data_IF_593390798271
#
_entry.id   IF_593390798271
#
_cell.length_a   1.000
_cell.length_b   1.000
_cell.length_c   1.000
_cell.angle_alpha   90.00
_cell.angle_beta   90.00
_cell.angle_gamma   90.00
#
_symmetry.space_group_name_H-M   'P 1'
#
loop_
_entity.id
_entity.type
_entity.pdbx_description
1 polymer ?
#
# COMPACT_ATOMS: atom_id res chain seq x y z
N UNK A 1 21.55 -13.36 22.96
CA UNK A 1 20.56 -12.40 21.96
C UNK A 1 19.52 -13.38 21.52
N UNK A 2 18.38 -14.19 21.26
CA UNK A 2 17.53 -15.02 20.93
C UNK A 2 16.71 -14.57 19.65
N UNK A 3 17.23 -15.83 18.33
CA UNK A 3 17.48 -15.36 17.18
C UNK A 3 15.80 -15.16 16.95
N UNK A 4 14.58 -15.96 17.59
CA UNK A 4 13.87 -16.15 17.15
C UNK A 4 12.95 -15.27 17.30
N UNK A 5 13.15 -14.40 18.77
CA UNK A 5 12.57 -13.50 18.89
C UNK A 5 12.79 -11.86 17.82
N UNK A 6 13.91 -12.04 17.13
CA UNK A 6 14.56 -10.86 16.40
C UNK A 6 13.42 -11.50 15.26
N UNK A 7 13.08 -12.42 14.79
CA UNK A 7 12.69 -13.31 13.40
C UNK A 7 10.66 -12.54 13.53
N UNK A 8 10.25 -12.94 14.29
CA UNK A 8 8.77 -12.85 14.48
C UNK A 8 9.01 -11.58 14.58
N UNK A 9 9.24 -10.43 15.42
CA UNK A 9 9.77 -8.46 15.42
C UNK A 9 9.92 -8.26 13.99
N UNK A 10 10.13 -9.01 13.19
CA UNK A 10 10.56 -8.58 11.74
C UNK A 10 9.41 -8.90 11.08
N UNK A 11 8.79 -9.94 11.13
CA UNK A 11 7.70 -10.28 10.45
C UNK A 11 6.22 -9.54 10.91
N UNK A 12 6.16 -9.44 12.05
CA UNK A 12 4.79 -8.39 12.85
C UNK A 12 5.45 -6.64 12.26
N UNK A 13 6.55 -6.32 12.21
CA UNK A 13 7.37 -4.92 11.61
C UNK A 13 6.64 -4.86 10.22
N UNK A 14 6.97 -5.91 9.03
CA UNK A 14 6.37 -6.03 7.85
C UNK A 14 5.36 -6.07 7.68
N UNK A 15 4.08 -7.25 7.91
CA UNK A 15 2.79 -6.55 7.91
C UNK A 15 2.37 -5.56 8.29
N UNK A 16 3.13 -4.85 9.45
CA UNK A 16 2.57 -3.44 9.22
C UNK A 16 2.95 -2.50 8.59
N UNK A 17 3.93 -2.48 7.97
CA UNK A 17 4.26 -1.69 6.97
C UNK A 17 3.71 -2.15 5.68
N UNK A 18 3.39 -3.21 5.30
CA UNK A 18 2.38 -3.39 3.94
C UNK A 18 0.66 -2.96 3.97
N UNK A 19 0.41 -2.75 5.46
CA UNK A 19 -1.02 -2.47 5.88
C UNK A 19 -0.84 -0.92 5.41
N UNK A 20 0.29 -0.09 5.83
CA UNK A 20 0.27 1.46 5.65
C UNK A 20 0.28 1.59 4.53
N UNK A 21 1.59 0.85 3.34
CA UNK A 21 1.90 0.81 1.87
C UNK A 21 0.31 0.83 1.52
N UNK A 22 -0.46 -0.21 1.65
CA UNK A 22 -2.05 -0.09 1.44
C UNK A 22 -3.09 0.89 1.79
N UNK A 23 -2.85 1.48 3.36
CA UNK A 23 -3.85 2.54 3.57
C UNK A 23 -3.18 3.35 2.71
N UNK A 24 -2.10 3.98 2.70
CA UNK A 24 -1.53 5.54 1.95
C UNK A 24 -1.70 5.37 0.15
N UNK A 25 -1.83 4.06 -0.06
CA UNK A 25 -2.50 4.04 -1.36
C UNK A 25 -3.13 4.35 -1.63
N UNK A 26 -4.55 4.13 -1.10
CA UNK A 26 -5.99 4.70 -0.73
C UNK A 26 -6.19 5.93 -0.94
N UNK A 27 -5.13 6.57 0.30
CA UNK A 27 -5.60 7.98 0.39
C UNK A 27 -4.88 8.70 -1.02
N UNK A 28 -3.72 8.03 -1.04
CA UNK A 28 -3.31 8.83 -2.69
C UNK A 28 -4.01 8.78 -3.87
N UNK A 29 -5.86 7.99 -3.69
CA UNK A 29 -6.17 7.79 -4.97
C UNK A 29 -7.71 8.62 -4.21
N UNK A 30 -7.75 8.90 -3.13
CA UNK A 30 -8.77 9.70 -2.69
C UNK A 30 -8.92 11.12 -2.38
N UNK A 31 -8.00 11.83 -2.29
CA UNK A 31 -7.42 12.61 -2.36
C UNK A 31 -7.36 13.56 -3.82
N UNK A 32 -6.37 13.12 -4.90
CA UNK A 32 -6.90 13.81 -6.44
C UNK A 32 -8.50 13.25 -6.81
N UNK A 33 -9.39 12.02 -6.34
CA UNK A 33 -10.51 11.87 -6.70
C UNK A 33 -11.36 13.25 -6.01
N UNK A 34 -11.00 13.70 -4.84
CA UNK A 34 -11.59 14.79 -4.33
C UNK A 34 -11.34 15.92 -4.96
N UNK A 35 -10.19 16.03 -5.38
CA UNK A 35 -9.77 17.48 -6.32
C UNK A 35 -10.45 17.86 -7.63
N UNK A 36 -10.72 16.48 -7.93
CA UNK A 36 -11.44 15.87 -9.15
C UNK A 36 -13.00 16.64 -9.05
N UNK A 37 -13.84 16.45 -8.36
CA UNK A 37 -15.04 16.58 -7.45
C UNK A 37 -15.01 17.94 -7.08
N UNK A 38 -14.18 18.86 -7.28
CA UNK A 38 -14.04 19.91 -7.00
C UNK A 38 -14.16 21.03 -8.10
N UNK A 39 -14.89 21.43 -8.23
CA UNK A 39 -14.33 22.61 -9.60
C UNK A 39 -14.05 23.82 -9.79
N UNK A 40 -14.34 24.40 -8.56
CA UNK A 40 -13.08 25.56 -7.57
C UNK A 40 -12.17 25.36 -7.64
N UNK A 41 -11.15 23.91 -7.42
CA UNK A 41 -10.39 23.52 -7.42
C UNK A 41 -9.42 23.85 -9.07
N UNK A 42 -10.31 22.86 -9.45
CA UNK A 42 -9.86 22.98 -11.22
C UNK A 42 -9.83 24.59 -11.63
N UNK A 43 -10.51 25.45 -10.99
CA UNK A 43 -10.59 26.63 -12.04
C UNK A 43 -9.45 27.39 -11.06
N UNK A 44 -9.23 27.52 -9.67
CA UNK A 44 -8.12 28.31 -9.56
C UNK A 44 -6.07 27.64 -9.92
N UNK A 45 -6.18 26.33 -9.71
CA UNK A 45 -4.81 25.15 -10.25
C UNK A 45 -4.88 25.66 -12.13
N UNK A 46 -6.10 25.18 -12.37
CA UNK A 46 -6.09 25.00 -13.68
C UNK A 46 -6.13 23.40 -14.02
N UNK A 47 -7.46 23.26 -15.20
CA UNK A 47 -7.27 21.55 -15.50
C UNK A 47 -6.14 21.14 -15.71
N UNK A 48 -5.03 21.17 -16.82
CA UNK A 48 -4.07 20.51 -16.78
C UNK A 48 -2.61 20.43 -15.55
N UNK A 49 -2.72 21.41 -14.72
CA UNK A 49 -1.68 20.77 -13.58
C UNK A 49 -3.04 20.08 -12.52
N UNK A 50 -4.04 20.44 -12.26
CA UNK A 50 -4.87 19.10 -11.81
C UNK A 50 -4.65 17.78 -12.26
N UNK A 51 -5.51 17.69 -13.28
CA UNK A 51 -4.97 16.58 -13.79
C UNK A 51 -3.75 15.75 -14.07
N UNK A 52 -2.81 16.11 -14.20
CA UNK A 52 -1.67 15.36 -14.06
C UNK A 52 -0.88 15.45 -13.07
N UNK A 53 -0.81 16.01 -12.14
CA UNK A 53 -0.86 16.11 -10.41
C UNK A 53 -1.73 14.94 -9.95
N UNK A 54 -2.87 14.99 -10.62
CA UNK A 54 -3.63 13.66 -9.78
C UNK A 54 -3.77 12.38 -10.35
N UNK A 55 -3.35 12.53 -11.64
CA UNK A 55 -2.66 11.58 -12.40
C UNK A 55 -1.71 10.68 -11.84
N UNK A 56 -0.48 11.49 -11.60
CA UNK A 56 0.41 11.24 -10.82
C UNK A 56 0.14 10.38 -9.48
N UNK A 57 -1.07 10.73 -9.04
CA UNK A 57 -1.38 10.37 -7.71
C UNK A 57 -1.96 8.89 -7.40
N UNK A 58 -2.76 9.09 -8.39
CA UNK A 58 -3.05 7.75 -8.95
C UNK A 58 -2.27 6.52 -9.04
N UNK A 59 -1.68 6.85 -10.07
CA UNK A 59 -0.30 5.60 -10.57
C UNK A 59 0.56 5.75 -9.54
N UNK A 60 0.63 6.03 -8.45
CA UNK A 60 1.73 6.05 -7.44
C UNK A 60 0.71 5.59 -6.62
N UNK A 61 -0.05 5.56 -6.05
CA UNK A 61 -1.25 5.28 -5.21
C UNK A 61 -1.40 3.98 -5.77
N UNK A 62 -1.77 3.43 -6.64
CA UNK A 62 -1.92 1.87 -7.27
C UNK A 62 -0.75 0.91 -7.27
N UNK A 63 0.20 1.57 -7.44
CA UNK A 63 1.51 1.22 -7.49
C UNK A 63 1.58 0.63 -6.00
N UNK A 64 1.54 1.41 -4.90
CA UNK A 64 1.65 1.36 -3.53
C UNK A 64 0.62 0.01 -2.93
N UNK A 65 -0.52 0.38 -3.44
CA UNK A 65 -1.52 -1.07 -3.17
C UNK A 65 -0.67 -2.21 -4.00
N UNK A 66 -0.49 -1.92 -4.74
CA UNK A 66 -0.47 -3.48 -5.66
C UNK A 66 1.06 -3.91 -4.65
N UNK A 67 2.32 -3.06 -4.42
CA UNK A 67 3.68 -3.62 -3.88
C UNK A 67 2.71 -4.30 -2.15
N UNK A 68 1.63 -3.34 -1.50
CA UNK A 68 1.77 -3.94 -0.21
C UNK A 68 0.84 -5.26 -0.20
N UNK A 69 -0.40 -5.30 -1.39
CA UNK A 69 -0.75 -6.52 -1.92
C UNK A 69 0.48 -7.98 -1.92
N UNK A 70 1.32 -7.52 -3.00
CA UNK A 70 1.79 -8.63 -3.16
C UNK A 70 2.84 -9.00 -1.83
N UNK A 71 2.85 -8.20 -1.22
CA UNK A 71 3.94 -8.43 0.03
C UNK A 71 3.01 -9.34 1.05
N UNK A 72 2.18 -8.66 1.50
CA UNK A 72 1.04 -9.96 1.94
C UNK A 72 0.74 -11.44 1.73
N UNK A 73 0.15 -11.41 0.24
CA UNK A 73 0.77 -12.83 -1.13
C UNK A 73 1.66 -13.40 -0.29
N UNK A 74 2.70 -12.95 -0.89
CA UNK A 74 4.16 -13.65 -0.07
C UNK A 74 4.00 -14.45 1.45
N UNK A 75 3.19 -13.17 2.33
CA UNK A 75 3.53 -13.88 3.59
C UNK A 75 2.31 -15.05 4.09
N UNK A 76 1.07 -14.72 3.59
CA UNK A 76 -0.34 -15.78 3.70
C UNK A 76 0.30 -16.78 2.96
N UNK A 77 1.47 -17.31 1.46
CA UNK A 77 1.91 -18.26 1.29
C UNK A 77 3.08 -18.99 1.75
N UNK A 78 3.42 -17.91 2.74
CA UNK A 78 5.09 -18.64 3.69
C UNK A 78 4.76 -19.20 4.61
N UNK A 79 3.60 -18.58 5.72
CA UNK A 79 2.81 -19.53 6.88
C UNK A 79 2.00 -20.82 6.22
N UNK A 80 1.25 -21.17 5.61
CA UNK A 80 0.64 -22.45 4.94
C UNK A 80 1.96 -23.23 4.74
N UNK A 81 3.49 -22.93 4.35
CA UNK A 81 4.29 -23.65 4.17
C UNK A 81 4.90 -24.38 5.54
N UNK A 82 4.93 -23.69 6.36
CA UNK A 82 5.41 -24.20 8.03
C UNK A 82 4.23 -24.92 8.72
N UNK A 83 3.20 -24.63 8.55
CA UNK A 83 1.94 -25.97 8.80
C UNK A 83 1.99 -27.44 8.34
N UNK A 84 2.81 -27.47 6.71
CA UNK A 84 2.67 -28.33 6.23
C UNK A 84 3.81 -29.23 6.33
N UNK A 85 4.96 -28.60 7.41
CA UNK A 85 6.58 -29.40 7.24
C UNK A 85 6.60 -29.63 8.92
N UNK A 86 5.28 -29.23 9.81
CA UNK A 86 5.37 -29.85 11.12
C UNK A 86 4.68 -30.87 11.54
N UNK A 87 4.03 -31.65 9.93
CA UNK A 87 2.86 -32.86 9.88
C UNK A 87 3.98 -34.16 9.60
N UNK A 88 4.88 -34.08 9.21
CA UNK A 88 5.74 -34.62 8.92
C UNK A 88 7.32 -35.33 9.82
#
# INVERSE_FOLDING_TARGET
MNRDTEQRINKASLGFKSSLDIGMGFLYIIIPAYAFAMPSIIEQYGKGTVYTIGGLFIFYGGFRIFRGLMALQKFFKKDTRFLKKDEK
#
